data_IF_189532010791
#
_entry.id   IF_189532010791
#
_cell.length_a   1.000
_cell.length_b   1.000
_cell.length_c   1.000
_cell.angle_alpha   90.00
_cell.angle_beta   90.00
_cell.angle_gamma   90.00
#
_symmetry.space_group_name_H-M   'P 1'
#
loop_
_entity.id
_entity.type
_entity.pdbx_description
1 polymer ?
#
# COMPACT_ATOMS: atom_id res chain seq x y z
N UNK A 1 -4.00 24.74 3.29
CA UNK A 1 -4.53 24.84 2.11
C UNK A 1 -4.68 23.64 1.47
N UNK A 2 -5.83 23.20 1.33
CA UNK A 2 -5.71 21.76 0.47
C UNK A 2 -5.66 21.80 -0.84
N UNK A 3 -4.61 21.13 -1.68
CA UNK A 3 -4.32 21.04 -2.70
C UNK A 3 -5.00 20.78 -3.51
N UNK A 4 -6.64 20.30 -3.90
CA UNK A 4 -7.44 20.90 -4.40
C UNK A 4 -8.26 22.12 -4.42
N UNK A 5 -7.49 23.17 -3.10
CA UNK A 5 -8.33 24.85 -3.71
C UNK A 5 -7.43 25.29 -4.29
N UNK A 6 -6.15 24.89 -4.65
CA UNK A 6 -5.32 25.07 -6.06
C UNK A 6 -5.69 24.60 -7.35
N UNK A 7 -6.36 23.90 -7.21
CA UNK A 7 -7.22 23.08 -9.19
C UNK A 7 -6.48 22.15 -9.11
N UNK A 8 -5.39 21.29 -8.22
CA UNK A 8 -5.00 20.58 -8.61
C UNK A 8 -5.77 18.85 -8.14
N UNK A 9 -5.65 17.98 -8.87
CA UNK A 9 -5.95 16.68 -8.52
C UNK A 9 -5.30 15.90 -8.27
N UNK A 10 -5.48 15.17 -6.90
CA UNK A 10 -4.75 14.19 -6.13
C UNK A 10 -5.22 12.71 -6.46
N UNK A 11 -3.97 12.00 -6.65
CA UNK A 11 -4.30 10.23 -6.42
C UNK A 11 -2.71 10.16 -5.60
N UNK A 12 -3.77 8.77 -4.71
CA UNK A 12 -3.12 8.51 -3.39
C UNK A 12 -3.71 7.23 -3.19
N UNK A 13 -2.67 6.58 -2.24
CA UNK A 13 -3.25 5.98 -1.76
C UNK A 13 -3.59 5.76 0.28
N UNK A 14 -4.61 5.13 0.46
CA UNK A 14 -5.41 5.24 1.46
C UNK A 14 -4.64 4.33 3.03
N UNK A 15 -3.71 5.65 3.48
CA UNK A 15 -3.05 4.90 4.90
C UNK A 15 -3.57 4.35 6.12
N UNK A 16 -3.37 2.96 5.91
CA UNK A 16 -4.11 2.50 7.38
C UNK A 16 -5.31 1.78 6.81
N UNK A 17 -6.13 1.11 7.59
CA UNK A 17 -7.41 0.96 7.58
C UNK A 17 -8.35 1.15 8.63
N UNK A 18 -8.61 2.24 8.75
CA UNK A 18 -10.11 2.43 9.38
C UNK A 18 -11.34 1.67 8.73
N UNK A 19 -12.42 1.43 9.68
CA UNK A 19 -13.48 0.29 9.75
C UNK A 19 -14.33 0.72 8.32
N UNK A 20 -14.19 1.59 7.44
CA UNK A 20 -14.57 2.76 6.27
C UNK A 20 -13.70 2.05 5.37
N UNK A 21 -12.67 1.94 5.29
CA UNK A 21 -11.56 1.86 4.39
C UNK A 21 -11.33 0.10 4.10
N UNK A 22 -11.50 -0.37 5.32
CA UNK A 22 -11.65 -1.81 5.44
C UNK A 22 -12.75 -2.25 4.56
N UNK A 23 -13.78 -1.57 4.67
CA UNK A 23 -15.05 -2.44 4.20
C UNK A 23 -14.94 -2.00 2.53
N UNK A 24 -14.01 -0.83 2.20
CA UNK A 24 -14.64 -0.98 0.70
C UNK A 24 -12.85 -1.85 0.20
N UNK A 25 -11.95 -2.19 1.13
CA UNK A 25 -11.21 -3.53 0.47
C UNK A 25 -11.32 -4.31 0.35
N UNK A 26 -12.66 -5.11 1.80
CA UNK A 26 -13.14 -6.37 1.32
C UNK A 26 -14.68 -6.49 0.82
N UNK A 27 -15.43 -4.87 0.52
CA UNK A 27 -16.25 -4.94 -0.53
C UNK A 27 -16.93 -5.86 -1.23
N UNK A 28 -15.65 -6.58 -1.98
CA UNK A 28 -15.94 -7.87 -3.56
C UNK A 28 -15.03 -8.86 -2.64
N UNK A 29 -15.66 -10.06 -2.69
CA UNK A 29 -14.93 -11.65 -3.22
C UNK A 29 -14.10 -11.40 -4.07
N UNK A 30 -12.65 -12.20 -3.84
CA UNK A 30 -11.51 -12.44 -4.33
C UNK A 30 -11.81 -12.53 -6.78
N UNK A 31 -12.67 -13.49 -6.36
CA UNK A 31 -13.34 -13.71 -7.90
C UNK A 31 -14.01 -12.87 -8.57
N UNK A 32 -14.91 -11.96 -7.89
CA UNK A 32 -15.21 -10.84 -8.30
C UNK A 32 -14.31 -9.56 -8.97
N UNK A 33 -13.14 -9.70 -8.52
CA UNK A 33 -12.20 -8.67 -8.81
C UNK A 33 -11.70 -9.27 -9.99
N UNK A 34 -11.18 -10.50 -9.89
CA UNK A 34 -10.36 -11.41 -11.11
C UNK A 34 -11.00 -11.88 -11.96
N UNK A 35 -11.01 -10.30 -12.77
CA UNK A 35 -12.01 -10.44 -14.24
C UNK A 35 -11.29 -9.85 -15.23
N UNK A 36 -10.99 -10.55 -15.98
CA UNK A 36 -10.39 -9.67 -17.12
C UNK A 36 -10.31 -8.30 -17.42
N UNK A 37 -11.57 -7.78 -17.24
CA UNK A 37 -12.41 -5.94 -17.64
C UNK A 37 -11.41 -5.25 -16.61
N UNK A 38 -11.03 -5.87 -15.35
CA UNK A 38 -10.32 -5.26 -14.04
C UNK A 38 -8.87 -5.47 -14.58
N UNK A 39 -8.13 -6.14 -15.60
CA UNK A 39 -6.63 -5.91 -15.44
C UNK A 39 -6.06 -4.68 -15.93
N UNK A 40 -5.13 -4.39 -15.24
CA UNK A 40 -4.33 -3.49 -15.43
C UNK A 40 -2.57 -4.09 -15.23
N UNK A 41 -2.00 -3.84 -16.67
CA UNK A 41 -0.54 -4.45 -16.84
C UNK A 41 0.56 -3.24 -16.21
N UNK A 42 1.16 -3.63 -15.86
CA UNK A 42 2.35 -2.63 -15.91
C UNK A 42 3.42 -3.12 -16.73
N UNK A 43 4.22 -2.16 -17.14
CA UNK A 43 5.34 -2.16 -18.23
C UNK A 43 6.13 -2.94 -17.82
N UNK A 44 6.50 -3.21 -16.83
CA UNK A 44 7.11 -4.76 -16.00
C UNK A 44 6.96 -5.99 -16.53
N UNK A 45 5.40 -6.09 -17.29
CA UNK A 45 4.90 -7.36 -16.71
C UNK A 45 3.86 -7.52 -15.86
N UNK A 46 4.37 -6.93 -14.70
CA UNK A 46 3.45 -7.12 -13.87
C UNK A 46 2.08 -6.88 -13.61
N UNK A 47 0.63 -7.55 -13.05
CA UNK A 47 -0.81 -7.43 -13.20
C UNK A 47 -1.41 -7.13 -11.89
N UNK A 48 -2.27 -6.44 -12.33
CA UNK A 48 -3.40 -6.09 -11.00
C UNK A 48 -4.61 -6.31 -11.47
N UNK A 49 -5.47 -6.22 -10.36
CA UNK A 49 -6.70 -5.91 -10.81
C UNK A 49 -7.08 -4.89 -9.75
N UNK A 50 -7.87 -3.81 -10.58
CA UNK A 50 -8.21 -2.24 -10.77
C UNK A 50 -10.01 -1.96 -10.79
N UNK A 51 -10.42 -2.23 -9.60
CA UNK A 51 -11.77 -1.82 -9.80
C UNK A 51 -12.54 -0.28 -8.93
N UNK A 52 -12.88 0.22 -10.07
CA UNK A 52 -12.95 1.74 -9.78
C UNK A 52 -14.81 2.23 -9.41
N UNK A 53 -14.79 3.25 -8.19
CA UNK A 53 -16.14 3.33 -7.96
C UNK A 53 -16.29 5.00 -7.34
N UNK A 54 -17.63 5.56 -6.86
CA UNK A 54 -17.52 6.72 -6.11
C UNK A 54 -17.93 6.32 -4.76
N UNK A 55 -17.50 7.19 -3.56
CA UNK A 55 -17.19 6.77 -2.70
C UNK A 55 -17.03 8.10 -1.69
N UNK A 56 -17.82 7.92 -0.30
CA UNK A 56 -17.45 8.98 0.80
C UNK A 56 -16.05 8.82 1.35
N UNK A 57 -14.93 9.59 1.37
CA UNK A 57 -13.92 9.18 1.86
C UNK A 57 -13.24 10.68 2.37
N UNK A 58 -12.29 10.56 3.85
CA UNK A 58 -11.82 11.65 3.42
C UNK A 58 -12.84 12.92 4.21
N UNK A 59 -14.18 12.82 5.08
CA UNK A 59 -14.98 13.61 4.65
C UNK A 59 -15.93 14.26 4.03
N UNK A 60 -15.39 13.85 2.33
CA UNK A 60 -15.72 14.41 1.31
C UNK A 60 -16.76 12.77 0.87
N UNK A 61 -18.03 13.83 0.21
CA UNK A 61 -19.43 12.86 0.09
C UNK A 61 -18.84 12.58 -1.40
N UNK A 62 -17.91 13.09 -2.25
CA UNK A 62 -17.75 12.23 -3.39
C UNK A 62 -16.37 12.19 -4.06
N UNK A 63 -15.59 11.02 -3.59
CA UNK A 63 -14.14 11.14 -4.27
C UNK A 63 -14.03 9.71 -5.22
N UNK A 64 -13.52 9.32 -5.90
CA UNK A 64 -12.99 8.41 -6.76
C UNK A 64 -12.43 7.47 -5.91
N UNK A 65 -12.58 6.49 -5.79
CA UNK A 65 -12.22 5.55 -4.57
C UNK A 65 -11.89 4.03 -6.11
N UNK A 66 -10.78 3.14 -5.87
CA UNK A 66 -10.99 2.40 -6.87
C UNK A 66 -9.82 0.53 -5.13
N UNK A 67 -10.27 -0.18 -5.52
CA UNK A 67 -9.63 -1.53 -4.75
C UNK A 67 -9.02 -1.90 -6.02
N UNK A 68 -7.59 -2.16 -5.14
CA UNK A 68 -6.53 -2.74 -6.39
C UNK A 68 -5.82 -4.22 -5.58
N UNK A 69 -5.95 -5.55 -6.20
CA UNK A 69 -5.74 -6.44 -6.10
C UNK A 69 -4.72 -6.75 -6.98
N UNK A 70 -3.43 -7.09 -5.77
CA UNK A 70 -1.93 -7.49 -6.76
C UNK A 70 -2.10 -9.00 -6.42
N UNK A 71 -1.95 -9.74 -7.14
CA UNK A 71 -1.70 -11.25 -7.08
C UNK A 71 -0.61 -11.57 -6.74
N UNK A 72 0.80 -11.02 -7.62
CA UNK A 72 2.21 -11.82 -6.30
C UNK A 72 2.22 -10.81 -5.40
N UNK A 73 1.35 -9.54 -4.45
CA UNK A 73 1.80 -9.06 -3.48
C UNK A 73 0.82 -10.77 -2.43
N UNK A 74 -0.26 -10.67 -2.74
CA UNK A 74 -0.81 -11.61 -1.70
C UNK A 74 -0.28 -13.02 -1.73
N UNK A 75 -0.19 -13.36 -2.84
CA UNK A 75 0.93 -14.79 -2.97
C UNK A 75 1.85 -14.65 -1.46
N UNK A 76 2.78 -13.88 -1.64
CA UNK A 76 4.18 -13.24 -0.92
C UNK A 76 3.57 -12.81 0.86
N UNK A 77 2.42 -12.23 0.63
CA UNK A 77 1.70 -11.97 2.12
C UNK A 77 1.31 -13.04 2.40
N UNK A 78 0.63 -14.17 1.91
CA UNK A 78 0.27 -15.40 2.40
C UNK A 78 1.44 -16.57 2.60
N UNK A 79 2.56 -16.73 1.69
CA UNK A 79 3.33 -17.70 2.38
C UNK A 79 4.19 -17.11 3.48
N UNK A 80 4.62 -15.92 3.45
CA UNK A 80 5.10 -14.96 4.54
C UNK A 80 4.28 -15.17 5.94
N UNK A 81 2.86 -15.72 6.21
CA UNK A 81 1.87 -15.61 6.98
C UNK A 81 2.49 -17.28 7.50
N UNK A 82 1.93 -18.00 6.22
CA UNK A 82 1.98 -19.46 6.71
C UNK A 82 2.92 -19.99 7.33
N UNK A 83 3.77 -19.79 6.64
CA UNK A 83 5.50 -20.11 7.36
C UNK A 83 5.80 -19.22 8.95
N UNK A 84 5.08 -18.39 9.02
CA UNK A 84 5.25 -17.69 10.62
C UNK A 84 4.05 -18.50 11.25
N UNK A 85 2.85 -19.44 11.04
CA UNK A 85 1.96 -19.72 11.53
C UNK A 85 2.53 -21.13 11.57
N UNK A 86 3.34 -21.96 10.79
CA UNK A 86 3.54 -23.07 10.98
C UNK A 86 5.19 -23.42 11.82
N UNK A 87 5.92 -22.49 11.54
CA UNK A 87 6.73 -21.69 12.69
C UNK A 87 6.21 -21.67 14.33
N UNK A 88 5.19 -21.06 14.48
CA UNK A 88 4.65 -21.53 15.71
C UNK A 88 3.89 -22.50 16.14
N UNK A 89 3.80 -23.27 15.44
CA UNK A 89 2.78 -24.32 15.78
C UNK A 89 3.95 -25.51 15.92
N UNK A 90 4.64 -25.90 15.00
CA UNK A 90 6.10 -27.05 15.22
C UNK A 90 7.03 -27.09 16.11
N UNK A 91 7.28 -25.96 16.87
CA UNK A 91 8.41 -25.64 18.13
C UNK A 91 8.72 -24.90 18.87
N UNK A 92 9.82 -25.12 19.25
CA UNK A 92 9.96 -23.83 20.65
C UNK A 92 10.84 -22.81 19.26
N UNK A 93 10.26 -21.65 19.20
CA UNK A 93 10.69 -20.39 19.08
C UNK A 93 11.20 -19.57 19.19
N UNK A 94 12.64 -19.42 19.24
CA UNK A 94 13.17 -18.30 20.09
C UNK A 94 12.48 -17.13 20.23
N UNK A 95 13.07 -16.10 21.39
CA UNK A 95 11.93 -15.41 21.62
C UNK A 95 11.97 -13.60 20.90
N UNK A 96 13.52 -14.04 19.84
CA UNK A 96 13.12 -12.77 18.88
C UNK A 96 12.57 -13.28 17.63
N UNK A 97 12.80 -14.27 17.55
CA UNK A 97 11.43 -14.64 16.18
C UNK A 97 10.30 -14.67 16.40
N UNK A 98 9.81 -15.00 18.10
CA UNK A 98 8.56 -14.58 18.58
C UNK A 98 7.99 -13.48 18.09
N UNK A 99 9.05 -12.38 18.16
CA UNK A 99 8.87 -10.82 18.08
C UNK A 99 8.69 -10.50 16.74
N UNK A 100 9.38 -11.09 15.47
CA UNK A 100 8.95 -10.94 14.50
C UNK A 100 7.75 -11.88 13.61
N UNK A 101 7.47 -12.92 13.86
CA UNK A 101 6.01 -13.33 13.92
C UNK A 101 4.64 -12.38 14.43
N UNK A 102 5.61 -12.03 15.43
CA UNK A 102 4.01 -10.87 15.82
C UNK A 102 3.90 -9.67 15.18
N UNK A 103 5.08 -9.26 14.64
CA UNK A 103 5.00 -8.15 13.66
C UNK A 103 4.26 -8.39 12.78
N UNK A 104 4.89 -9.90 11.63
CA UNK A 104 4.38 -10.35 10.14
C UNK A 104 3.04 -10.96 10.68
N UNK A 105 2.18 -10.98 11.86
CA UNK A 105 0.92 -11.76 11.97
C UNK A 105 0.06 -10.19 12.18
N UNK A 106 0.67 -9.39 12.83
CA UNK A 106 0.10 -8.08 13.41
C UNK A 106 -0.74 -8.71 14.79
N UNK A 107 -0.99 -7.30 15.94
CA UNK A 107 -1.10 -8.04 17.26
C UNK A 107 -2.64 -8.34 17.15
N UNK A 108 -3.53 -8.35 16.51
CA UNK A 108 -5.38 -8.36 16.14
C UNK A 108 -5.33 -9.89 15.89
N UNK A 109 -4.18 -10.38 15.11
CA UNK A 109 -3.81 -11.92 14.84
C UNK A 109 -2.93 -12.55 15.98
N UNK A 110 -2.15 -12.16 16.24
CA UNK A 110 -1.37 -12.24 17.29
C UNK A 110 -1.70 -12.49 18.92
N UNK A 111 -2.88 -13.18 19.14
CA UNK A 111 -3.52 -11.92 20.64
C UNK A 111 -2.39 -12.90 21.48
N UNK A 112 -2.65 -12.14 22.68
CA UNK A 112 -1.88 -12.24 24.05
C UNK A 112 -2.88 -13.26 24.97
N UNK A 113 -2.01 -14.58 25.23
CA UNK A 113 -2.19 -15.95 25.80
C UNK A 113 -1.15 -15.57 26.98
N UNK A 114 -2.33 -16.44 28.06
CA UNK A 114 -1.23 -17.17 29.01
C UNK A 114 -0.36 -18.08 28.83
N UNK A 115 0.87 -17.74 29.19
CA UNK A 115 1.38 -19.11 28.49
C UNK A 115 3.18 -19.15 28.08
N UNK A 116 4.16 -19.56 28.55
CA UNK A 116 5.34 -19.46 27.60
C UNK A 116 6.05 -18.57 26.54
N UNK A 117 4.76 -18.91 25.39
CA UNK A 117 4.79 -18.25 24.31
C UNK A 117 4.26 -16.80 24.03
N UNK A 118 3.63 -16.66 25.23
CA UNK A 118 3.33 -15.00 25.28
C UNK A 118 2.08 -14.50 24.40
N UNK A 119 1.73 -15.51 22.98
CA UNK A 119 0.80 -15.46 22.22
C UNK A 119 0.02 -16.42 21.26
N UNK A 120 -1.16 -16.72 20.96
CA UNK A 120 -1.64 -17.31 20.13
C UNK A 120 -2.11 -17.06 18.58
N UNK A 121 -2.50 -17.80 17.80
CA UNK A 121 -3.68 -17.27 16.50
C UNK A 121 -4.78 -16.98 16.81
N UNK A 122 -5.33 -16.14 16.42
CA UNK A 122 -7.06 -16.00 16.64
C UNK A 122 -7.13 -16.07 14.67
N UNK A 123 -8.11 -17.02 14.51
CA UNK A 123 -8.39 -17.38 13.71
C UNK A 123 -9.39 -16.62 12.90
N UNK A 124 -10.02 -16.36 13.87
CA UNK A 124 -11.35 -16.03 13.55
C UNK A 124 -10.88 -14.13 12.83
N UNK A 125 -10.16 -13.73 13.63
CA UNK A 125 -9.12 -12.48 13.31
C UNK A 125 -8.20 -13.11 11.51
N UNK A 126 -7.66 -14.11 11.80
CA UNK A 126 -6.85 -14.52 10.48
C UNK A 126 -7.86 -14.38 9.44
N UNK A 127 -8.82 -15.38 9.25
CA UNK A 127 -9.75 -15.43 8.09
C UNK A 127 -10.22 -13.94 7.40
N UNK A 128 -10.96 -13.03 8.82
CA UNK A 128 -10.69 -11.90 8.37
C UNK A 128 -9.85 -11.05 7.32
N UNK A 129 -8.50 -11.03 8.24
CA UNK A 129 -7.20 -10.19 7.18
C UNK A 129 -7.08 -11.05 6.04
N UNK A 130 -7.05 -12.45 5.91
CA UNK A 130 -7.09 -12.99 4.57
C UNK A 130 -7.84 -12.17 3.49
N UNK A 131 -9.00 -11.85 3.70
CA UNK A 131 -10.07 -11.02 2.70
C UNK A 131 -9.51 -9.50 2.03
N UNK A 132 -8.39 -9.22 2.92
CA UNK A 132 -7.28 -7.88 2.74
C UNK A 132 -6.19 -8.50 1.81
N UNK A 133 -5.76 -9.60 1.91
CA UNK A 133 -4.23 -10.45 0.79
C UNK A 133 -4.22 -9.21 -0.06
N UNK A 134 -3.10 -8.99 -0.38
CA UNK A 134 -2.77 -7.71 -1.80
C UNK A 134 -3.42 -7.12 -2.07
N UNK A 135 -4.39 -6.83 -1.04
CA UNK A 135 -5.41 -5.37 -1.12
C UNK A 135 -4.58 -4.39 -1.13
N UNK A 136 -5.03 -3.30 -1.70
CA UNK A 136 -5.40 -1.80 -1.08
C UNK A 136 -5.75 -1.08 -1.90
N UNK A 137 -6.31 0.41 -1.73
CA UNK A 137 -7.18 1.22 -2.10
C UNK A 137 -6.71 2.78 -2.17
N UNK A 138 -6.61 2.62 -3.34
CA UNK A 138 -6.41 4.34 -4.05
C UNK A 138 -7.90 5.02 -4.42
N UNK A 139 -7.06 6.31 -4.06
CA UNK A 139 -8.45 7.97 -4.32
C UNK A 139 -7.73 8.12 -4.98
N UNK A 140 -8.86 9.11 -6.08
CA UNK A 140 -8.33 10.14 -6.77
C UNK A 140 -9.53 11.64 -6.15
N UNK A 141 -9.48 13.19 -6.13
CA UNK A 141 -10.09 13.77 -6.31
C UNK A 141 -11.25 13.79 -7.47
N UNK A 142 -10.53 13.54 -8.48
CA UNK A 142 -10.86 13.31 -9.57
C UNK A 142 -12.55 12.86 -10.20
N UNK A 143 -13.34 12.63 -9.80
CA UNK A 143 -14.63 12.03 -9.46
C UNK A 143 -14.54 11.13 -10.96
N UNK A 144 -14.06 11.54 -12.00
CA UNK A 144 -14.48 11.17 -13.40
C UNK A 144 -12.76 9.48 -13.73
N UNK A 145 -12.31 9.98 -13.26
CA UNK A 145 -10.77 9.13 -13.38
C UNK A 145 -10.70 7.54 -13.29
N UNK A 146 -10.48 7.26 -14.19
CA UNK A 146 -10.54 6.06 -14.56
C UNK A 146 -9.92 5.02 -13.48
N UNK A 147 -9.74 3.29 -12.85
CA UNK A 147 -8.98 2.88 -12.55
C UNK A 147 -7.65 2.45 -12.49
N UNK A 148 -7.87 1.92 -14.08
CA UNK A 148 -6.41 1.92 -14.64
C UNK A 148 -5.63 2.99 -14.54
N UNK A 149 -6.04 4.52 -14.65
CA UNK A 149 -5.29 5.89 -14.56
C UNK A 149 -4.79 5.94 -13.61
N UNK A 150 -5.85 5.90 -12.31
CA UNK A 150 -5.67 6.22 -11.29
C UNK A 150 -4.45 5.36 -10.97
N UNK A 151 -4.25 3.74 -10.98
CA UNK A 151 -3.54 3.03 -10.35
C UNK A 151 -1.93 3.22 -11.25
N UNK A 152 -2.31 3.50 -12.76
CA UNK A 152 -0.78 3.77 -13.12
C UNK A 152 -0.34 4.98 -12.63
N UNK A 153 -0.43 6.44 -12.25
CA UNK A 153 -0.25 7.54 -12.02
C UNK A 153 0.20 7.41 -10.57
N UNK A 154 -0.19 6.45 -9.73
CA UNK A 154 0.09 5.97 -8.46
C UNK A 154 1.23 5.65 -8.67
N UNK A 155 1.38 4.49 -9.03
CA UNK A 155 2.78 3.66 -9.76
C UNK A 155 3.69 4.56 -10.17
N UNK A 156 3.55 5.96 -11.74
CA UNK A 156 4.40 6.71 -11.51
C UNK A 156 4.71 7.45 -10.48
N UNK A 157 4.17 8.13 -9.61
CA UNK A 157 4.72 9.00 -8.53
C UNK A 157 5.39 7.88 -7.97
N UNK A 158 5.23 6.61 -7.38
CA UNK A 158 6.24 6.38 -6.27
C UNK A 158 7.60 5.41 -7.02
N UNK A 159 7.70 5.93 -8.91
CA UNK A 159 9.03 5.90 -9.90
C UNK A 159 9.78 7.06 -9.47
N UNK A 160 8.89 8.27 -9.04
CA UNK A 160 9.27 9.80 -8.96
C UNK A 160 9.96 10.24 -7.45
N UNK A 161 8.93 9.25 -6.66
CA UNK A 161 9.57 9.09 -4.77
C UNK A 161 10.64 8.36 -4.97
N UNK A 162 10.87 7.44 -5.63
CA UNK A 162 12.44 6.21 -5.35
C UNK A 162 13.27 6.99 -5.99
N UNK A 163 13.08 7.71 -7.30
CA UNK A 163 14.55 8.81 -7.65
C UNK A 163 14.52 9.83 -6.46
N UNK A 164 14.12 10.89 -6.13
CA UNK A 164 13.80 11.87 -5.10
C UNK A 164 14.56 11.23 -4.15
N UNK A 165 14.13 9.93 -3.37
CA UNK A 165 15.27 8.98 -2.63
C UNK A 165 16.44 9.02 -2.62
N UNK A 166 16.75 8.12 -3.44
CA UNK A 166 18.21 8.11 -4.18
C UNK A 166 19.16 9.21 -4.45
N UNK A 167 18.78 10.25 -5.16
CA UNK A 167 19.15 11.52 -5.25
C UNK A 167 19.13 12.12 -3.96
N UNK A 168 18.61 12.02 -2.62
CA UNK A 168 18.86 12.56 -1.44
C UNK A 168 19.25 11.69 -0.81
N UNK A 169 19.65 10.61 -0.77
CA UNK A 169 20.59 9.42 0.06
C UNK A 169 22.03 9.33 -0.76
N UNK A 170 21.64 8.15 -1.92
CA UNK A 170 23.35 7.72 -2.29
C UNK A 170 23.63 9.15 -3.28
N UNK A 171 23.36 9.60 -3.71
CA UNK A 171 23.60 10.64 -4.52
C UNK A 171 23.77 12.22 -3.85
N UNK A 172 23.62 11.73 -1.79
CA UNK A 172 23.64 13.30 -1.59
C UNK A 172 23.23 14.46 -2.19
N UNK A 173 22.89 14.25 -2.81
CA UNK A 173 22.13 15.42 -4.32
C UNK A 173 21.03 15.54 -2.98
N UNK A 174 21.06 15.85 -1.67
CA UNK A 174 19.91 16.60 -1.26
C UNK A 174 20.42 17.91 -0.86
N UNK A 175 19.12 18.84 -0.64
CA UNK A 175 19.47 20.44 -0.57
C UNK A 175 20.49 20.87 0.17
N UNK A 176 21.54 21.07 -0.45
CA UNK A 176 22.57 22.08 0.33
C UNK A 176 21.44 23.28 0.76
N UNK A 177 21.76 24.09 1.51
CA UNK A 177 20.90 25.49 2.17
C UNK A 177 21.35 26.45 1.19
N UNK A 178 21.26 26.13 -0.17
CA UNK A 178 21.49 27.34 -0.90
C UNK A 178 20.14 28.66 -0.99
N UNK A 179 20.51 29.93 -0.67
CA UNK A 179 20.45 31.17 -0.64
C UNK A 179 19.58 31.76 -1.85
N UNK A 180 20.37 31.50 -2.77
CA UNK A 180 21.43 31.92 -4.40
C UNK A 180 20.67 31.25 -5.47
N UNK A 181 19.24 31.82 -6.04
CA UNK A 181 18.61 31.73 -7.17
C UNK A 181 19.42 30.72 -8.39
N UNK A 182 20.77 31.67 -8.55
CA UNK A 182 21.92 31.04 -9.50
C UNK A 182 22.08 29.13 -9.28
N UNK A 183 22.37 29.27 -8.10
CA UNK A 183 22.82 27.84 -7.25
C UNK A 183 21.36 26.71 -7.51
N UNK A 184 20.39 27.15 -6.82
CA UNK A 184 18.92 26.45 -7.21
C UNK A 184 18.52 25.94 -8.40
N UNK A 185 19.03 26.68 -9.55
CA UNK A 185 18.89 26.57 -10.63
C UNK A 185 20.10 25.73 -11.41
N UNK A 186 20.97 25.68 -10.83
CA UNK A 186 22.33 24.88 -11.17
C UNK A 186 22.18 23.74 -11.10
N UNK A 187 21.98 23.77 -9.78
CA UNK A 187 21.79 22.14 -8.71
C UNK A 187 20.55 21.50 -9.66
N UNK A 188 19.10 22.16 -9.64
CA UNK A 188 18.60 21.55 -10.22
C UNK A 188 18.24 21.35 -11.80
N UNK A 189 18.73 21.83 -12.57
CA UNK A 189 19.96 21.02 -13.51
C UNK A 189 20.27 20.19 -13.68
N UNK A 190 21.28 19.80 -12.73
CA UNK A 190 22.12 18.66 -12.41
C UNK A 190 21.28 17.75 -11.81
N UNK A 191 20.65 17.99 -10.98
CA UNK A 191 19.22 16.72 -10.44
C UNK A 191 18.68 16.14 -11.72
N UNK A 192 17.83 17.28 -12.75
CA UNK A 192 17.45 16.72 -13.87
C UNK A 192 17.94 16.12 -15.11
N UNK A 193 19.56 15.86 -14.76
CA UNK A 193 20.07 15.19 -15.76
C UNK A 193 20.84 13.89 -15.34
N UNK A 194 21.03 13.77 -13.85
CA UNK A 194 21.42 13.02 -13.09
C UNK A 194 20.48 11.90 -13.12
#
# INVERSE_FOLDING_TARGET
KMVTEAGYEQVGIVRGWNEAAWKYVTQWPREALEQPRFVVSRSNGEVAYCRGWTASLYGRKSMRVAVVLNPWRADQEQGSRDLAIKELTEGKVPTERLRQIRRILGKEVAETARGRRGFTVNEKTLAEKEKGLGRFLLFSTDSAMDADTMFELYFQRDAIEKVFETMKGELSLGPIRYRRTDRLESYATIVYVA
#
